data_IF_989638676794
#
_entry.id   IF_989638676794
#
_cell.length_a   1.000
_cell.length_b   1.000
_cell.length_c   1.000
_cell.angle_alpha   90.00
_cell.angle_beta   90.00
_cell.angle_gamma   90.00
#
_symmetry.space_group_name_H-M   'P 1'
#
loop_
_entity.id
_entity.type
_entity.pdbx_description
1 polymer ?
#
# COMPACT_ATOMS: atom_id res chain seq x y z
N UNK A 1 -18.86 -9.03 8.93
CA UNK A 1 -18.40 -9.36 7.60
C UNK A 1 -17.08 -8.79 7.80
N UNK A 2 -16.40 -9.76 6.55
CA UNK A 2 -14.50 -9.26 6.97
C UNK A 2 -14.57 -8.71 6.03
N UNK A 3 -13.39 -7.78 6.28
CA UNK A 3 -12.76 -6.22 5.78
C UNK A 3 -12.06 -6.22 4.77
N UNK A 4 -11.78 -6.15 3.36
CA UNK A 4 -10.92 -6.05 2.44
C UNK A 4 -9.86 -5.74 2.97
N UNK A 5 -8.80 -6.46 2.67
CA UNK A 5 -7.36 -6.39 2.92
C UNK A 5 -6.81 -5.74 1.95
N UNK A 6 -6.38 -4.60 2.40
CA UNK A 6 -5.46 -3.60 1.44
C UNK A 6 -4.21 -2.91 1.54
N UNK A 7 -3.58 -2.79 0.25
CA UNK A 7 -2.30 -2.47 0.52
C UNK A 7 -1.89 -1.62 -0.75
N UNK A 8 -1.04 -0.67 -0.46
CA UNK A 8 0.19 0.63 -1.12
C UNK A 8 1.10 0.16 -1.70
N UNK A 9 1.10 0.41 -3.20
CA UNK A 9 2.21 0.53 -3.53
C UNK A 9 2.54 2.05 -4.17
N UNK A 10 3.72 2.25 -3.45
CA UNK A 10 4.23 3.71 -3.22
C UNK A 10 4.03 4.88 -2.32
N UNK A 11 5.38 5.11 -1.97
CA UNK A 11 5.43 5.70 -0.67
C UNK A 11 5.60 7.27 -0.87
N UNK A 12 5.26 7.99 -1.65
CA UNK A 12 5.24 9.53 -1.65
C UNK A 12 3.97 9.91 -1.12
N UNK A 13 3.90 11.48 -1.39
CA UNK A 13 2.81 12.24 -0.84
C UNK A 13 1.52 11.27 -1.00
N UNK A 14 1.13 10.84 -2.51
CA UNK A 14 -0.26 10.46 -2.77
C UNK A 14 -0.10 8.92 -2.04
N UNK A 15 0.70 8.08 -1.70
CA UNK A 15 0.31 6.88 -1.08
C UNK A 15 0.17 7.35 0.52
N UNK A 16 0.87 8.66 1.19
CA UNK A 16 0.10 8.73 2.24
C UNK A 16 -1.44 9.46 2.36
N UNK A 17 -1.83 10.10 1.24
CA UNK A 17 -3.03 10.55 1.29
C UNK A 17 -3.79 8.91 0.81
N UNK A 18 -3.49 8.43 0.09
CA UNK A 18 -4.63 7.16 0.11
C UNK A 18 -4.56 6.65 1.20
N UNK A 19 -3.20 6.24 2.12
CA UNK A 19 -3.38 5.44 3.37
C UNK A 19 -4.19 5.81 4.17
N UNK A 20 -4.56 7.36 4.36
CA UNK A 20 -5.48 8.07 5.63
C UNK A 20 -6.39 7.78 4.89
N UNK A 21 -7.07 7.71 3.98
CA UNK A 21 -8.21 7.41 3.17
C UNK A 21 -8.70 6.03 3.51
N UNK A 22 -7.55 4.73 3.44
CA UNK A 22 -7.96 3.63 3.55
C UNK A 22 -7.94 3.57 5.33
N UNK A 23 -7.23 4.00 5.92
CA UNK A 23 -7.15 3.86 7.63
C UNK A 23 -8.74 4.36 8.22
N UNK A 24 -9.15 5.23 7.40
CA UNK A 24 -10.44 5.54 7.34
C UNK A 24 -11.95 5.28 7.30
N UNK A 25 -11.66 3.75 6.26
CA UNK A 25 -12.98 2.75 5.68
C UNK A 25 -13.00 1.66 6.45
N UNK A 26 -14.27 2.17 6.97
CA UNK A 26 -14.65 0.68 7.69
C UNK A 26 -14.43 -0.79 7.11
N UNK A 27 -14.51 -0.51 5.29
CA UNK A 27 -15.15 -2.29 5.10
C UNK A 27 -13.21 -2.12 4.77
N UNK A 28 -12.46 -1.92 4.88
CA UNK A 28 -11.02 -1.83 4.70
C UNK A 28 -10.10 -1.44 5.34
N UNK A 29 -9.24 -2.78 6.04
CA UNK A 29 -8.04 -3.06 6.43
C UNK A 29 -6.63 -3.20 5.87
N UNK A 30 -6.11 -1.57 5.97
CA UNK A 30 -5.18 -1.47 5.39
C UNK A 30 -3.88 -2.09 6.38
N UNK A 31 -2.88 -3.31 5.52
CA UNK A 31 -2.34 -4.24 6.32
C UNK A 31 -0.78 -4.17 5.70
N UNK A 32 -0.51 -3.70 4.42
CA UNK A 32 0.61 -3.26 4.18
C UNK A 32 1.12 -2.22 2.89
N UNK A 33 2.40 -2.40 2.70
CA UNK A 33 2.93 -1.20 1.59
C UNK A 33 4.11 -1.86 1.13
N UNK A 34 4.45 -1.25 -0.10
CA UNK A 34 5.12 -1.85 -0.96
C UNK A 34 6.04 -0.76 -1.43
N UNK A 35 7.45 -0.87 -1.60
CA UNK A 35 8.22 0.40 -2.59
C UNK A 35 9.20 0.13 -2.72
N UNK A 36 10.26 0.83 -3.72
CA UNK A 36 11.46 0.57 -3.82
C UNK A 36 12.52 0.97 -3.14
N UNK A 37 12.25 1.47 -2.16
CA UNK A 37 13.30 2.55 -1.33
C UNK A 37 12.75 1.63 0.01
N UNK A 38 13.68 1.12 0.42
CA UNK A 38 13.68 0.08 2.06
C UNK A 38 13.35 1.27 2.80
N UNK A 39 14.46 2.26 3.09
CA UNK A 39 13.59 3.80 4.24
C UNK A 39 12.30 3.78 4.46
N UNK A 40 12.11 4.09 3.11
CA UNK A 40 11.03 4.91 2.98
C UNK A 40 9.77 4.34 2.96
N UNK A 41 9.73 2.71 2.54
CA UNK A 41 8.79 1.59 3.09
C UNK A 41 9.14 1.08 4.91
N UNK A 42 9.82 1.60 5.04
CA UNK A 42 9.92 1.13 6.31
C UNK A 42 9.14 2.19 7.42
N UNK A 43 9.78 3.50 6.75
CA UNK A 43 9.07 5.30 7.81
C UNK A 43 7.49 4.72 7.55
N UNK A 44 7.03 4.42 6.25
CA UNK A 44 5.61 4.69 6.12
C UNK A 44 4.90 3.37 6.69
N UNK A 45 5.22 2.56 6.65
CA UNK A 45 4.65 0.94 7.53
C UNK A 45 4.87 1.25 8.85
N UNK A 46 5.92 1.74 9.42
CA UNK A 46 5.73 2.44 10.99
C UNK A 46 5.08 3.53 11.57
N UNK A 47 5.00 4.49 10.57
CA UNK A 47 3.66 5.11 10.73
C UNK A 47 2.22 4.77 10.59
N UNK A 48 1.94 3.79 10.00
CA UNK A 48 0.90 3.11 9.85
C UNK A 48 0.61 2.11 10.44
N UNK A 49 1.38 1.62 11.16
CA UNK A 49 1.53 -0.03 11.80
C UNK A 49 0.75 -1.07 10.75
N UNK A 50 2.01 -0.77 9.81
CA UNK A 50 1.59 -1.79 9.00
C UNK A 50 2.95 -2.44 8.25
N UNK A 51 2.81 -3.54 7.28
CA UNK A 51 4.25 -4.12 6.65
C UNK A 51 4.69 -3.72 5.93
N UNK A 52 6.19 -3.63 5.83
CA UNK A 52 6.29 -3.15 4.79
C UNK A 52 7.43 -3.93 3.62
N UNK A 53 6.94 -3.96 2.48
CA UNK A 53 7.66 -4.83 1.56
C UNK A 53 8.12 -4.27 -0.03
N UNK A 54 8.93 -4.89 -0.24
CA UNK A 54 10.10 -4.03 -1.15
C UNK A 54 9.53 -5.19 -2.48
N UNK A 55 9.07 -6.63 -2.53
CA UNK A 55 7.97 -7.22 -3.83
C UNK A 55 7.11 -7.04 -3.50
N UNK A 56 5.97 -6.47 -4.34
CA UNK A 56 4.27 -6.20 -4.55
C UNK A 56 4.09 -7.86 -4.42
N UNK A 57 4.75 -8.47 -5.16
CA UNK A 57 3.83 -10.01 -5.41
C UNK A 57 4.45 -10.81 -4.17
N UNK A 58 5.33 -10.54 -2.95
CA UNK A 58 5.79 -11.31 -2.00
C UNK A 58 4.73 -10.58 -0.94
N UNK A 59 4.20 -9.35 -1.13
CA UNK A 59 3.31 -8.65 -0.43
C UNK A 59 1.65 -9.04 -0.38
N UNK A 60 1.46 -9.04 -1.79
CA UNK A 60 0.29 -9.85 -2.08
C UNK A 60 -0.06 -11.32 -1.59
N UNK A 61 0.69 -11.87 -1.95
CA UNK A 61 0.83 -13.53 -1.47
C UNK A 61 0.61 -13.84 0.05
N UNK A 62 2.02 -12.94 0.92
CA UNK A 62 1.78 -13.09 2.24
C UNK A 62 0.70 -12.28 3.18
N UNK A 63 -0.19 -11.25 2.84
CA UNK A 63 -0.87 -10.94 3.76
C UNK A 63 -2.00 -11.11 2.50
N UNK A 64 -2.26 -11.52 1.67
CA UNK A 64 -3.59 -12.21 1.03
C UNK A 64 -4.32 -10.89 0.91
N UNK A 65 -4.04 -9.97 -0.29
CA UNK A 65 -3.65 -8.66 -0.18
C UNK A 65 -5.66 -8.69 -1.40
N UNK A 66 -6.79 -8.35 -0.85
CA UNK A 66 -7.85 -8.09 -1.81
C UNK A 66 -7.63 -6.84 -2.90
N UNK A 67 -7.31 -5.90 -2.48
CA UNK A 67 -6.99 -4.23 -3.45
C UNK A 67 -6.02 -4.38 -3.21
N UNK A 68 -5.10 -3.11 -4.22
CA UNK A 68 -4.22 -2.96 -4.05
C UNK A 68 -4.48 -1.34 -4.98
N UNK A 69 -3.66 -0.59 -3.94
CA UNK A 69 -3.98 1.19 -4.59
C UNK A 69 -2.42 1.26 -5.21
N UNK A 70 -2.58 1.60 -6.32
CA UNK A 70 -0.94 2.10 -6.39
C UNK A 70 -0.81 3.57 -6.77
N UNK A 71 0.28 4.09 -6.20
CA UNK A 71 0.24 5.25 -5.97
C UNK A 71 1.62 5.93 -5.92
N UNK A 72 1.84 5.84 -7.85
CA UNK A 72 3.29 6.20 -8.46
C UNK A 72 3.64 7.56 -8.77
N UNK A 73 4.47 8.22 -8.35
CA UNK A 73 4.51 9.99 -8.69
C UNK A 73 4.52 9.95 -10.34
N UNK A 74 4.79 8.96 -11.20
CA UNK A 74 5.02 8.98 -12.51
C UNK A 74 3.31 8.33 -13.10
N UNK A 75 2.68 8.83 -13.71
CA UNK A 75 1.38 8.94 -14.43
C UNK A 75 1.61 8.48 -15.80
N UNK A 76 3.12 8.03 -16.37
CA UNK A 76 3.11 7.46 -17.55
C UNK A 76 2.93 5.92 -18.14
N UNK A 77 2.05 5.55 -16.57
CA UNK A 77 1.97 4.11 -17.23
C UNK A 77 0.87 3.92 -17.76
N UNK A 78 0.29 4.19 -18.51
CA UNK A 78 -1.21 3.99 -19.33
C UNK A 78 -1.52 2.34 -19.44
N UNK A 79 -0.34 1.69 -19.66
CA UNK A 79 -0.94 0.33 -19.86
C UNK A 79 -0.43 -0.46 -18.67
N UNK A 80 -0.70 -0.02 -17.80
CA UNK A 80 -0.46 -0.57 -16.07
C UNK A 80 -1.57 -1.14 -15.83
N UNK A 81 -2.50 -1.05 -16.35
CA UNK A 81 -4.15 -2.03 -16.28
C UNK A 81 -3.79 -3.64 -17.06
#
# INVERSE_FOLDING_TARGET
MAKLRTAIIGTGKVGHFHARALVNLENSEFVAVAGRIPEQVAEFAEEYGVKGYLDVADMVREEKIDVVSICTPHPVHRNVA
#
